data_IF_303397398848
#
_entry.id   IF_303397398848
#
_cell.length_a   1.000
_cell.length_b   1.000
_cell.length_c   1.000
_cell.angle_alpha   90.00
_cell.angle_beta   90.00
_cell.angle_gamma   90.00
#
_symmetry.space_group_name_H-M   'P 1'
#
loop_
_entity.id
_entity.type
_entity.pdbx_description
1 polymer ?
#
# COMPACT_ATOMS: atom_id res chain seq x y z
N UNK A 1 5.19 -14.06 -22.55
CA UNK A 1 4.06 -14.76 -21.36
C UNK A 1 3.21 -14.94 -22.77
N UNK A 2 2.04 -16.15 -21.92
CA UNK A 2 0.64 -16.25 -22.50
C UNK A 2 0.34 -14.00 -22.50
N UNK A 3 -0.47 -14.09 -24.02
CA UNK A 3 -1.13 -12.40 -24.19
C UNK A 3 -1.94 -12.46 -22.72
N UNK A 4 -2.21 -11.51 -21.91
CA UNK A 4 -2.83 -11.48 -20.33
C UNK A 4 -4.15 -11.87 -20.97
N UNK A 5 -4.66 -13.35 -20.95
CA UNK A 5 -5.71 -13.83 -21.04
C UNK A 5 -6.82 -13.33 -20.75
N UNK A 6 -7.98 -13.35 -21.32
CA UNK A 6 -8.85 -12.44 -21.35
C UNK A 6 -9.71 -12.68 -19.54
N UNK A 7 -9.28 -13.95 -19.01
CA UNK A 7 -9.64 -13.67 -17.47
C UNK A 7 -8.68 -12.52 -16.63
N UNK A 8 -7.27 -12.54 -17.13
CA UNK A 8 -6.39 -11.53 -16.30
C UNK A 8 -6.80 -10.00 -16.99
N UNK A 9 -6.97 -10.17 -18.01
CA UNK A 9 -7.97 -8.16 -18.29
C UNK A 9 -9.32 -8.64 -17.85
N UNK A 10 -10.46 -8.96 -17.60
CA UNK A 10 -11.83 -9.19 -16.87
C UNK A 10 -11.66 -8.46 -15.58
N UNK A 11 -10.47 -9.92 -14.66
CA UNK A 11 -10.13 -9.03 -13.32
C UNK A 11 -9.62 -7.85 -13.01
N UNK A 12 -8.52 -7.43 -13.86
CA UNK A 12 -8.22 -5.84 -13.88
C UNK A 12 -9.53 -4.52 -14.45
N UNK A 13 -10.03 -5.16 -15.06
CA UNK A 13 -11.05 -4.04 -15.28
C UNK A 13 -12.08 -4.20 -14.23
N UNK A 14 -12.37 -5.17 -13.80
CA UNK A 14 -13.34 -5.18 -12.80
C UNK A 14 -12.84 -4.73 -11.32
N UNK A 15 -11.39 -5.23 -10.94
CA UNK A 15 -10.76 -4.34 -9.82
C UNK A 15 -10.97 -2.78 -10.13
N UNK A 16 -10.68 -2.01 -11.44
CA UNK A 16 -10.68 -0.83 -11.67
C UNK A 16 -12.19 -0.07 -11.65
N UNK A 17 -12.87 -1.39 -12.14
CA UNK A 17 -14.56 -0.56 -11.75
C UNK A 17 -14.97 -0.43 -10.46
N UNK A 18 -14.64 -1.59 -9.59
CA UNK A 18 -14.71 -1.44 -8.50
C UNK A 18 -13.78 -0.21 -7.43
N UNK A 19 -12.62 -0.11 -7.78
CA UNK A 19 -12.17 1.43 -7.52
C UNK A 19 -12.92 2.85 -7.82
N UNK A 20 -13.19 3.03 -9.00
CA UNK A 20 -14.00 4.05 -9.27
C UNK A 20 -14.97 4.06 -8.72
N UNK A 21 -15.78 3.00 -9.05
CA UNK A 21 -17.11 3.07 -8.39
C UNK A 21 -17.34 3.63 -6.68
N UNK A 22 -16.25 2.67 -6.34
CA UNK A 22 -16.48 3.36 -4.71
C UNK A 22 -16.12 4.79 -4.13
N UNK A 23 -15.10 5.26 -5.50
CA UNK A 23 -14.86 6.48 -5.59
C UNK A 23 -15.64 7.39 -5.96
N UNK A 24 -17.01 7.07 -7.20
CA UNK A 24 -18.18 8.05 -7.63
C UNK A 24 -18.69 7.26 -6.24
N UNK A 25 -18.94 6.13 -5.51
CA UNK A 25 -20.43 6.53 -4.49
C UNK A 25 -19.97 7.33 -3.36
N UNK A 26 -18.33 7.90 -2.72
CA UNK A 26 -17.68 8.55 -2.06
C UNK A 26 -18.71 10.22 -2.70
N UNK A 27 -18.63 10.47 -3.70
CA UNK A 27 -18.42 11.70 -4.46
C UNK A 27 -20.30 11.99 -4.28
N UNK A 28 -20.76 10.80 -4.60
CA UNK A 28 -22.31 11.44 -4.62
C UNK A 28 -22.90 11.17 -3.47
N UNK A 29 -22.49 10.29 -2.34
CA UNK A 29 -23.01 10.56 -0.71
C UNK A 29 -21.88 10.74 0.25
N UNK A 30 -21.88 12.46 -0.42
CA UNK A 30 -21.02 12.90 0.89
C UNK A 30 -20.89 12.73 2.52
N UNK A 31 -22.39 12.18 2.89
CA UNK A 31 -22.30 11.96 4.31
C UNK A 31 -21.74 10.70 4.91
N UNK A 32 -21.29 9.59 3.86
CA UNK A 32 -20.58 8.60 3.82
C UNK A 32 -19.30 8.96 3.67
N UNK A 33 -18.36 9.48 4.61
CA UNK A 33 -16.97 9.23 4.58
C UNK A 33 -16.27 8.24 4.90
N UNK A 34 -16.84 7.52 4.91
CA UNK A 34 -15.77 6.07 4.24
C UNK A 34 -16.49 5.08 3.22
N UNK A 35 -15.61 4.52 2.43
CA UNK A 35 -15.80 3.63 1.31
C UNK A 35 -16.58 2.80 1.94
N UNK A 36 -17.28 1.60 1.26
CA UNK A 36 -18.03 0.46 1.70
C UNK A 36 -17.14 -0.82 1.94
N UNK A 37 -16.93 -1.05 2.91
CA UNK A 37 -16.09 -2.11 3.77
C UNK A 37 -16.13 -3.52 2.46
N UNK A 38 -17.58 -3.34 1.82
CA UNK A 38 -17.52 -4.53 0.64
C UNK A 38 -17.05 -4.46 -0.14
N UNK A 39 -16.85 -3.40 -0.57
CA UNK A 39 -16.10 -2.48 -2.10
C UNK A 39 -14.89 -2.29 -1.61
N UNK A 40 -14.48 -2.37 -0.63
CA UNK A 40 -12.72 -2.73 -0.13
C UNK A 40 -12.27 -3.71 -0.15
N UNK A 41 -13.24 -4.96 0.50
CA UNK A 41 -12.80 -6.39 0.19
C UNK A 41 -12.76 -6.35 -1.44
N UNK A 42 -14.39 -6.10 -2.11
CA UNK A 42 -14.09 -7.07 -2.97
C UNK A 42 -13.16 -6.74 -3.87
N UNK A 43 -12.61 -5.31 -3.92
CA UNK A 43 -11.37 -4.83 -4.79
C UNK A 43 -9.97 -5.18 -4.49
N UNK A 44 -10.14 -6.02 -2.90
CA UNK A 44 -8.65 -6.73 -2.34
C UNK A 44 -8.90 -8.04 -3.39
N UNK A 45 -10.18 -8.44 -3.07
CA UNK A 45 -10.11 -10.25 -3.51
C UNK A 45 -9.56 -10.04 -4.71
N UNK A 46 -10.08 -9.20 -5.50
CA UNK A 46 -10.10 -8.74 -7.43
C UNK A 46 -8.47 -8.87 -7.78
N UNK A 47 -7.85 -8.21 -6.69
CA UNK A 47 -6.22 -7.69 -7.16
C UNK A 47 -5.60 -9.19 -6.44
N UNK A 48 -6.36 -9.81 -5.16
CA UNK A 48 -4.88 -10.99 -5.01
C UNK A 48 -5.82 -11.98 -6.25
N UNK A 49 -6.90 -12.23 -6.74
CA UNK A 49 -7.07 -13.13 -7.66
C UNK A 49 -5.94 -13.00 -8.87
N UNK A 50 -6.12 -12.15 -8.92
CA UNK A 50 -5.25 -11.44 -10.35
C UNK A 50 -3.89 -11.78 -10.05
N UNK A 51 -2.99 -11.62 -8.75
CA UNK A 51 -1.73 -11.93 -8.46
C UNK A 51 -2.03 -13.61 -8.41
N UNK A 52 -2.55 -14.34 -7.87
CA UNK A 52 -2.45 -15.70 -7.94
C UNK A 52 -2.93 -16.42 -8.60
N UNK A 53 -3.79 -15.59 -10.12
CA UNK A 53 -4.06 -16.51 -11.15
C UNK A 53 -2.82 -16.10 -12.27
N UNK A 54 -1.97 -14.97 -11.68
CA UNK A 54 -0.47 -15.00 -12.32
C UNK A 54 0.49 -15.39 -11.94
N UNK A 55 0.26 -16.42 -10.86
CA UNK A 55 1.73 -17.04 -10.54
C UNK A 55 0.98 -18.80 -10.75
N UNK A 56 -0.12 -18.52 -10.91
CA UNK A 56 -0.52 -20.22 -11.18
C UNK A 56 -0.36 -20.31 -12.78
N UNK A 57 -0.17 -19.33 -14.08
CA UNK A 57 -0.01 -19.22 -15.41
C UNK A 57 1.78 -19.57 -15.33
N UNK A 58 2.26 -19.12 -14.64
CA UNK A 58 4.32 -19.02 -14.72
C UNK A 58 4.19 -20.43 -14.86
N UNK A 59 5.24 -20.94 -15.73
CA UNK A 59 5.85 -22.12 -15.31
C UNK A 59 6.52 -22.68 -14.16
N UNK A 60 5.81 -23.66 -13.45
CA UNK A 60 7.10 -24.06 -12.38
C UNK A 60 8.18 -23.96 -12.36
N UNK A 61 9.07 -23.73 -11.74
CA UNK A 61 11.04 -23.88 -11.82
C UNK A 61 11.53 -22.61 -12.55
N UNK A 62 10.54 -21.83 -13.16
CA UNK A 62 11.02 -20.73 -13.83
C UNK A 62 11.40 -19.45 -12.86
N UNK A 63 12.20 -18.36 -13.17
CA UNK A 63 12.40 -17.32 -12.70
C UNK A 63 11.15 -16.33 -12.87
N UNK A 64 9.98 -16.47 -13.35
CA UNK A 64 8.91 -16.21 -13.84
C UNK A 64 7.80 -16.18 -12.54
N UNK A 65 8.06 -17.72 -12.06
CA UNK A 65 7.62 -18.43 -11.01
C UNK A 65 7.69 -17.43 -9.66
N UNK A 66 9.08 -17.09 -9.46
CA UNK A 66 9.26 -17.08 -8.25
C UNK A 66 9.13 -15.82 -7.82
N UNK A 67 9.25 -14.73 -9.33
CA UNK A 67 8.84 -13.28 -9.53
C UNK A 67 7.34 -12.98 -9.31
N UNK A 68 6.35 -13.99 -9.60
CA UNK A 68 4.96 -13.81 -9.61
C UNK A 68 4.69 -14.04 -8.11
N UNK A 69 5.28 -15.57 -7.39
CA UNK A 69 5.24 -15.94 -5.97
C UNK A 69 5.35 -14.68 -5.34
N UNK A 70 6.61 -13.91 -4.81
CA UNK A 70 7.12 -12.64 -4.93
C UNK A 70 6.16 -11.86 -4.57
N UNK A 71 5.47 -11.48 -6.18
CA UNK A 71 4.40 -10.50 -5.59
C UNK A 71 2.86 -10.87 -5.03
N UNK A 72 2.89 -12.34 -5.31
CA UNK A 72 1.42 -12.68 -4.77
C UNK A 72 1.74 -12.66 -3.45
N UNK A 73 2.75 -13.72 -2.60
CA UNK A 73 2.93 -13.06 -1.43
C UNK A 73 3.06 -11.74 -0.64
N UNK A 74 3.80 -10.79 -1.11
CA UNK A 74 3.61 -9.37 -0.91
C UNK A 74 2.42 -8.84 -0.97
N UNK A 75 1.42 -9.04 -2.14
CA UNK A 75 0.39 -8.41 -2.33
C UNK A 75 -0.81 -9.24 -1.11
N UNK A 76 -0.73 -10.60 -0.61
CA UNK A 76 -1.23 -10.77 0.44
C UNK A 76 -1.10 -10.01 1.95
N UNK A 77 0.77 -9.74 2.40
CA UNK A 77 1.19 -8.78 3.36
C UNK A 77 0.69 -7.22 2.95
N UNK A 78 0.30 -7.18 2.32
CA UNK A 78 -0.17 -5.96 2.15
C UNK A 78 -1.93 -5.44 1.99
N UNK A 79 -2.76 -6.37 2.00
CA UNK A 79 -4.02 -6.53 1.86
C UNK A 79 -4.22 -6.64 3.26
N UNK A 80 -3.13 -8.17 3.97
CA UNK A 80 -3.76 -8.02 5.58
C UNK A 80 -3.07 -7.08 6.02
N UNK A 81 -2.14 -6.24 5.86
CA UNK A 81 -1.61 -5.15 7.13
C UNK A 81 -2.62 -4.23 6.58
N UNK A 82 -3.58 -3.39 5.44
CA UNK A 82 -4.50 -2.74 5.22
C UNK A 82 -5.28 -2.91 6.07
N UNK A 83 -5.92 -4.27 6.00
CA UNK A 83 -7.24 -4.68 7.35
C UNK A 83 -6.57 -4.33 8.59
N UNK A 84 -5.74 -5.15 8.84
CA UNK A 84 -5.24 -4.87 10.63
C UNK A 84 -5.24 -2.83 10.70
N UNK A 85 -4.51 -2.13 9.94
CA UNK A 85 -4.28 -1.00 9.89
C UNK A 85 -5.59 -0.03 9.71
N UNK A 86 -6.82 -0.70 9.56
CA UNK A 86 -7.94 -0.04 9.04
C UNK A 86 -9.46 -0.44 10.06
N UNK A 87 -9.01 -2.03 10.68
CA UNK A 87 -10.05 -1.99 11.16
C UNK A 87 -9.31 -2.44 12.76
N UNK A 88 -8.43 -1.28 13.38
CA UNK A 88 -8.08 -1.21 14.89
C UNK A 88 -8.85 -0.19 15.87
N UNK A 89 -9.08 -0.13 16.56
CA UNK A 89 -9.60 0.66 17.66
C UNK A 89 -8.47 0.43 18.42
N UNK A 90 -7.31 -0.63 18.70
CA UNK A 90 -5.65 -0.80 19.17
C UNK A 90 -4.96 -0.20 18.84
N UNK A 91 -3.96 1.03 19.29
CA UNK A 91 -2.34 0.67 19.16
C UNK A 91 -1.42 -0.14 18.46
N UNK A 92 -1.56 -1.38 18.80
CA UNK A 92 -0.50 -2.19 18.19
C UNK A 92 -0.81 -2.95 16.97
N UNK A 93 -2.44 -2.77 16.90
CA UNK A 93 -2.77 -3.45 15.50
C UNK A 93 -2.70 -2.71 14.50
N UNK A 94 -2.59 -1.42 14.46
CA UNK A 94 -2.10 -0.65 13.78
C UNK A 94 -0.84 -0.70 13.19
N UNK A 95 0.14 -0.77 13.78
CA UNK A 95 1.61 -0.64 14.12
C UNK A 95 1.62 -2.28 13.34
N UNK A 96 1.08 -3.44 13.44
CA UNK A 96 1.81 -4.39 12.91
C UNK A 96 1.20 -4.64 11.58
N UNK A 97 0.20 -3.59 11.29
CA UNK A 97 -0.43 -3.45 9.90
C UNK A 97 0.06 -2.73 9.27
N UNK A 98 0.83 -1.89 9.58
CA UNK A 98 1.63 -0.63 8.77
C UNK A 98 3.05 -1.80 8.74
N UNK A 99 3.53 -2.35 9.44
CA UNK A 99 4.75 -3.52 9.14
C UNK A 99 4.58 -4.08 8.31
N UNK A 100 3.37 -4.93 8.29
CA UNK A 100 2.95 -6.06 7.43
C UNK A 100 3.14 -5.29 5.51
N UNK A 101 2.23 -4.24 5.82
CA UNK A 101 2.37 -3.24 4.49
C UNK A 101 3.59 -2.93 4.16
N UNK A 102 4.23 -2.44 4.87
CA UNK A 102 6.02 -2.32 4.62
C UNK A 102 6.77 -3.43 3.80
N UNK A 103 7.00 -4.69 4.86
CA UNK A 103 7.17 -5.84 4.22
C UNK A 103 6.96 -6.20 3.13
N UNK A 104 5.60 -5.97 2.65
CA UNK A 104 4.81 -6.54 1.52
C UNK A 104 5.76 -5.42 0.72
N UNK A 105 5.46 -4.31 0.16
CA UNK A 105 6.16 -3.58 -0.43
C UNK A 105 8.20 -3.42 -1.44
N UNK A 106 8.44 -3.94 0.58
CA UNK A 106 10.22 -4.62 0.52
C UNK A 106 9.93 -5.97 -0.49
N UNK A 107 9.01 -6.83 -0.20
CA UNK A 107 9.15 -7.91 -1.39
C UNK A 107 8.39 -7.43 -3.18
N UNK A 108 7.95 -6.38 -2.92
CA UNK A 108 7.49 -5.70 -4.26
C UNK A 108 9.20 -5.50 -4.78
N UNK A 109 9.27 -4.67 -4.15
CA UNK A 109 10.88 -4.04 -4.34
C UNK A 109 12.18 -5.29 -4.37
N UNK A 110 11.92 -5.91 -3.68
CA UNK A 110 12.84 -7.48 -4.12
C UNK A 110 12.36 -8.32 -5.57
N UNK A 111 11.52 -8.57 -5.44
CA UNK A 111 11.01 -9.14 -6.63
C UNK A 111 11.36 -8.64 -8.01
N UNK A 112 11.17 -7.30 -7.96
CA UNK A 112 11.50 -6.43 -9.34
C UNK A 112 12.92 -5.92 -9.75
N UNK A 113 13.48 -6.35 -8.39
CA UNK A 113 15.28 -5.84 -8.05
C UNK A 113 15.78 -7.11 -9.47
N UNK A 114 15.03 -8.49 -8.79
CA UNK A 114 15.75 -9.32 -9.07
C UNK A 114 15.83 -9.80 -10.72
N UNK A 115 14.35 -9.03 -11.50
CA UNK A 115 14.42 -8.99 -12.60
C UNK A 115 14.89 -8.00 -13.41
N UNK A 116 16.38 -8.37 -14.02
CA UNK A 116 17.68 -7.74 -14.76
C UNK A 116 18.49 -6.56 -14.38
N UNK A 117 18.84 -6.06 -14.78
CA UNK A 117 20.01 -4.65 -14.09
C UNK A 117 19.09 -3.98 -13.85
N UNK A 118 18.63 -3.85 -12.35
CA UNK A 118 17.75 -3.05 -11.69
C UNK A 118 18.67 -1.91 -11.46
N UNK A 119 19.80 -1.70 -11.62
CA UNK A 119 20.35 0.48 -11.38
C UNK A 119 21.03 0.76 -13.11
N UNK A 120 20.50 0.60 -13.87
CA UNK A 120 20.94 0.68 -15.29
C UNK A 120 20.15 2.52 -15.90
N UNK A 121 21.22 3.37 -16.15
CA UNK A 121 20.59 4.58 -16.76
C UNK A 121 18.70 5.62 -16.75
N UNK A 122 18.63 4.25 -17.75
CA UNK A 122 16.90 4.68 -17.69
C UNK A 122 15.92 4.11 -16.25
N UNK A 123 16.33 3.03 -15.05
CA UNK A 123 15.57 2.54 -14.50
C UNK A 123 15.83 3.57 -13.00
N UNK A 124 17.10 3.64 -13.09
CA UNK A 124 17.67 5.04 -11.94
C UNK A 124 17.20 5.79 -11.90
N UNK A 125 16.90 6.65 -12.97
CA UNK A 125 16.34 7.98 -13.24
C UNK A 125 14.86 7.98 -12.81
N UNK A 126 14.43 6.84 -13.35
CA UNK A 126 12.44 6.76 -12.85
C UNK A 126 12.11 6.74 -11.61
N UNK A 127 13.43 5.28 -10.67
CA UNK A 127 13.62 5.51 -9.40
C UNK A 127 13.52 6.45 -8.71
N UNK A 128 14.78 7.15 -8.77
CA UNK A 128 14.84 8.72 -8.52
C UNK A 128 13.54 9.60 -8.79
N UNK A 129 13.35 9.75 -9.31
CA UNK A 129 12.14 10.72 -9.62
C UNK A 129 10.83 10.09 -8.50
N UNK A 130 10.72 9.11 -9.11
CA UNK A 130 9.61 8.22 -8.24
C UNK A 130 9.73 8.59 -6.65
N UNK A 131 11.30 8.11 -6.03
CA UNK A 131 11.40 8.07 -4.63
C UNK A 131 11.20 10.00 -4.33
N UNK A 132 11.27 10.87 -5.38
CA UNK A 132 11.29 12.34 -4.48
C UNK A 132 10.04 12.62 -4.67
N UNK A 133 9.20 12.03 -5.40
CA UNK A 133 7.61 12.02 -5.44
C UNK A 133 7.34 11.43 -4.01
N UNK A 134 8.10 10.23 -3.58
CA UNK A 134 7.16 9.43 -2.64
C UNK A 134 7.65 10.73 -1.25
N UNK A 135 8.97 10.72 -1.05
CA UNK A 135 9.57 11.89 -0.30
C UNK A 135 8.39 13.18 0.15
N UNK A 136 8.71 13.30 -1.08
CA UNK A 136 7.84 15.08 -1.06
C UNK A 136 6.23 14.81 0.05
N UNK A 137 5.28 13.38 -0.72
CA UNK A 137 4.07 12.97 -0.38
C UNK A 137 4.64 12.43 1.33
N UNK A 138 5.55 11.26 1.27
CA UNK A 138 5.48 11.32 2.88
C UNK A 138 5.61 12.81 3.70
N UNK A 139 6.39 13.30 3.11
CA UNK A 139 6.29 14.89 3.89
C UNK A 139 5.56 15.99 4.10
N UNK A 140 4.22 15.78 3.08
CA UNK A 140 3.25 16.54 3.20
C UNK A 140 2.61 15.76 3.65
N UNK A 141 2.40 14.49 3.94
CA UNK A 141 1.81 14.12 4.88
C UNK A 141 1.79 14.10 6.41
N UNK A 142 3.40 13.97 6.83
CA UNK A 142 4.14 14.22 8.04
C UNK A 142 3.15 15.60 8.20
N UNK A 143 3.46 16.81 7.47
CA UNK A 143 3.34 18.35 7.87
C UNK A 143 1.82 18.39 7.98
N UNK A 144 0.76 17.73 7.90
CA UNK A 144 0.04 17.85 7.60
C UNK A 144 -1.10 16.67 9.11
N UNK A 145 -0.13 16.25 9.29
CA UNK A 145 -0.57 15.19 10.40
C UNK A 145 0.25 15.04 11.78
N UNK A 146 1.30 16.09 11.66
CA UNK A 146 1.94 16.76 12.82
C UNK A 146 1.30 16.93 14.09
N UNK A 147 0.22 17.31 14.21
CA UNK A 147 -0.38 17.79 15.34
C UNK A 147 -1.26 16.69 15.76
N UNK A 148 -1.27 15.57 15.41
CA UNK A 148 -2.70 14.35 15.44
C UNK A 148 -1.82 13.29 15.86
N UNK A 149 -1.02 12.76 15.60
CA UNK A 149 -0.12 11.79 15.52
C UNK A 149 0.74 11.36 15.96
N UNK A 150 1.62 10.59 17.04
CA UNK A 150 2.38 10.35 17.03
C UNK A 150 3.44 10.26 16.27
N UNK A 151 4.88 10.39 16.48
CA UNK A 151 5.81 11.19 15.18
C UNK A 151 6.36 9.48 14.76
N UNK A 152 6.60 8.21 15.17
CA UNK A 152 6.77 7.13 15.49
C UNK A 152 6.18 6.52 14.10
N UNK A 153 4.51 6.98 14.46
CA UNK A 153 3.27 6.18 13.40
C UNK A 153 3.49 6.64 11.91
N UNK A 154 3.61 8.35 12.00
CA UNK A 154 3.59 9.23 10.96
C UNK A 154 5.14 8.79 9.58
N UNK A 155 6.17 8.70 10.75
CA UNK A 155 7.39 8.08 9.99
C UNK A 155 6.89 6.89 9.44
N UNK A 156 6.72 5.72 9.93
CA UNK A 156 6.37 4.29 9.56
C UNK A 156 5.42 4.58 8.45
N UNK A 157 4.46 5.87 8.28
CA UNK A 157 3.78 5.80 6.98
C UNK A 157 4.60 6.14 5.77
N UNK A 158 5.40 7.19 6.10
CA UNK A 158 5.74 7.85 5.34
C UNK A 158 7.34 7.00 4.79
N UNK A 159 7.76 6.13 5.64
CA UNK A 159 8.42 4.83 5.14
C UNK A 159 8.04 4.04 4.23
N UNK A 160 6.41 3.57 4.53
CA UNK A 160 5.55 2.49 3.33
C UNK A 160 5.48 3.13 2.27
N UNK A 161 4.87 4.93 2.19
CA UNK A 161 4.89 5.54 1.15
C UNK A 161 6.19 5.66 -0.04
N UNK A 162 7.43 5.62 1.26
CA UNK A 162 8.88 5.86 0.01
C UNK A 162 8.93 4.35 -0.60
N UNK A 163 8.42 3.00 -0.17
CA UNK A 163 8.34 1.94 -0.50
C UNK A 163 7.35 1.72 -1.69
N UNK A 164 6.54 2.55 -1.28
CA UNK A 164 5.38 2.24 -2.84
C UNK A 164 5.97 2.69 -3.68
N UNK A 165 6.04 3.90 -3.52
CA UNK A 165 6.62 4.85 -5.08
C UNK A 165 8.16 4.28 -5.43
N UNK A 166 8.86 3.76 -4.32
CA UNK A 166 10.18 2.78 -4.80
C UNK A 166 9.61 1.26 -5.35
N UNK A 167 8.69 1.01 -5.38
CA UNK A 167 8.31 -0.20 -5.99
C UNK A 167 7.32 0.40 -7.85
N UNK A 168 6.84 1.23 -7.72
CA UNK A 168 6.16 2.16 -8.97
C UNK A 168 7.26 2.26 -9.68
N UNK A 169 8.32 3.15 -9.34
CA UNK A 169 9.34 3.59 -10.33
C UNK A 169 10.32 2.14 -10.83
N UNK A 170 10.59 1.25 -10.20
CA UNK A 170 11.23 -0.12 -10.39
C UNK A 170 10.34 -0.42 -11.43
N UNK A 171 9.06 -0.28 -11.19
CA UNK A 171 8.18 -0.92 -12.05
C UNK A 171 8.01 -0.47 -13.38
N UNK A 172 8.05 1.29 -13.72
CA UNK A 172 7.92 2.29 -14.83
C UNK A 172 9.33 1.72 -15.50
N UNK A 173 10.49 1.89 -14.81
CA UNK A 173 12.07 1.48 -15.15
C UNK A 173 12.08 0.33 -16.04
N UNK A 174 11.51 -0.92 -15.16
CA UNK A 174 11.12 -2.40 -16.13
C UNK A 174 10.35 -2.55 -16.79
N UNK A 175 9.32 -1.78 -17.35
CA UNK A 175 8.34 -1.35 -18.17
C UNK A 175 8.83 -0.69 -19.36
N UNK A 176 9.63 0.15 -19.06
CA UNK A 176 10.65 1.19 -20.29
C UNK A 176 11.83 0.15 -20.49
N UNK A 177 12.48 -0.99 -20.33
CA UNK A 177 13.51 -1.36 -20.36
C UNK A 177 12.82 -2.50 -21.29
N UNK A 178 11.40 -3.39 -20.87
CA UNK A 178 11.03 -4.46 -20.94
C UNK A 178 9.50 -3.76 -21.21
N UNK A 179 9.18 -3.47 -22.42
CA UNK A 179 7.79 -3.41 -22.78
C UNK A 179 6.49 -4.48 -22.27
N UNK A 180 7.24 -5.65 -22.60
CA UNK A 180 6.38 -6.52 -22.26
C UNK A 180 5.86 -6.82 -20.84
N UNK A 181 6.14 -6.34 -19.53
CA UNK A 181 5.93 -4.98 -18.59
C UNK A 181 5.11 -4.40 -18.10
N UNK A 182 4.43 -3.47 -19.16
CA UNK A 182 3.74 -1.97 -19.27
C UNK A 182 2.58 -2.00 -18.87
N UNK A 183 1.83 -3.57 -18.16
CA UNK A 183 0.91 -3.21 -16.89
C UNK A 183 1.21 -3.38 -15.62
N UNK A 184 2.44 -3.62 -15.66
CA UNK A 184 2.80 -3.49 -14.01
C UNK A 184 2.76 -2.12 -13.64
N UNK A 185 3.49 -0.94 -14.14
CA UNK A 185 3.40 -0.06 -13.61
C UNK A 185 1.88 0.67 -13.27
N UNK A 186 1.07 0.49 -14.25
CA UNK A 186 -0.20 0.44 -14.26
C UNK A 186 -0.97 -0.31 -13.07
N UNK A 187 -0.75 -1.06 -12.82
CA UNK A 187 -1.56 -2.05 -11.53
C UNK A 187 -0.99 -1.36 -9.95
N UNK A 188 0.49 -1.03 -10.01
CA UNK A 188 1.23 -0.20 -9.50
C UNK A 188 0.43 1.15 -9.15
N UNK A 189 0.08 2.07 -10.13
CA UNK A 189 0.03 3.34 -9.77
C UNK A 189 -1.28 3.44 -9.25
N UNK A 190 -2.14 2.44 -9.30
CA UNK A 190 -3.67 1.85 -8.83
C UNK A 190 -3.52 1.47 -7.64
N UNK A 191 -2.56 0.85 -7.17
CA UNK A 191 -2.74 0.40 -6.03
C UNK A 191 -2.12 1.34 -4.58
N UNK A 192 -1.17 2.60 -5.73
CA UNK A 192 -0.58 3.43 -4.95
C UNK A 192 -1.79 4.36 -4.99
N UNK A 193 -3.04 4.93 -5.21
CA UNK A 193 -4.13 5.26 -5.57
C UNK A 193 -5.33 4.70 -4.35
N UNK A 194 -5.46 3.53 -4.17
CA UNK A 194 -6.26 3.22 -3.14
C UNK A 194 -5.36 3.27 -1.86
N UNK A 195 -4.07 3.29 -1.66
CA UNK A 195 -3.55 3.76 -0.34
C UNK A 195 -3.19 4.47 0.09
N UNK A 196 -2.81 5.57 -0.57
CA UNK A 196 -3.60 7.25 -0.63
C UNK A 196 -4.76 7.53 -0.20
N UNK A 197 -5.45 6.58 -0.86
CA UNK A 197 -7.10 7.24 -0.22
C UNK A 197 -7.40 6.24 1.05
N UNK A 198 -6.74 5.10 1.59
CA UNK A 198 -6.69 4.85 2.77
C UNK A 198 -6.26 5.72 4.19
N UNK A 199 -4.85 6.06 3.50
CA UNK A 199 -4.22 6.81 4.19
C UNK A 199 -5.23 7.86 4.90
N UNK A 200 -5.11 8.73 3.70
CA UNK A 200 -6.34 10.34 4.03
C UNK A 200 -7.46 9.85 4.85
N UNK A 201 -7.95 8.99 5.09
CA UNK A 201 -9.09 8.17 5.69
C UNK A 201 -9.10 8.05 7.17
N UNK A 202 -6.84 7.62 7.12
CA UNK A 202 -6.72 7.49 8.75
C UNK A 202 -6.52 8.79 8.73
N UNK A 203 -6.08 9.47 8.23
CA UNK A 203 -5.72 10.80 8.65
C UNK A 203 -6.50 11.86 9.38
N UNK A 204 -8.05 11.31 8.24
CA UNK A 204 -9.08 11.81 8.66
C UNK A 204 -10.21 11.89 9.76
N UNK A 205 -9.97 10.78 10.63
CA UNK A 205 -10.64 9.93 11.56
C UNK A 205 -9.89 10.24 12.64
N UNK A 206 -11.23 11.14 13.73
CA UNK A 206 -10.64 11.74 14.78
C UNK A 206 -9.70 11.12 15.61
N UNK A 207 -8.65 11.24 16.11
CA UNK A 207 -7.61 10.95 16.85
C UNK A 207 -7.89 9.33 17.32
N UNK A 208 -7.13 8.46 16.98
CA UNK A 208 -7.25 7.30 17.29
C UNK A 208 -6.29 6.67 18.85
N UNK A 209 -5.55 7.73 19.04
CA UNK A 209 -4.52 8.13 20.27
C UNK A 209 -4.82 8.92 21.00
N UNK A 210 -6.21 9.23 22.14
CA UNK A 210 -6.22 9.88 22.61
C UNK A 210 -5.49 9.99 24.29
N UNK A 211 -5.21 8.20 24.55
CA UNK A 211 -4.99 7.91 26.12
C UNK A 211 -3.41 7.75 25.79
N UNK A 212 -2.88 7.46 25.66
CA UNK A 212 -1.26 7.48 24.99
C UNK A 212 0.02 8.78 25.83
N UNK A 213 -0.70 10.01 26.02
CA UNK A 213 0.08 10.63 26.79
C UNK A 213 -0.38 11.01 28.34
N UNK A 214 -1.15 10.52 28.77
CA UNK A 214 -1.71 10.96 29.93
C UNK A 214 -1.37 9.72 31.12
N UNK A 215 -0.42 8.84 30.47
CA UNK A 215 0.58 7.88 31.70
C UNK A 215 1.32 8.50 32.37
N UNK A 216 2.06 9.40 31.77
CA UNK A 216 3.39 10.16 32.72
C UNK A 216 3.40 11.52 33.28
N UNK A 217 2.24 12.09 33.64
CA UNK A 217 2.15 13.09 35.14
C UNK A 217 1.14 12.79 35.55
N UNK A 218 1.55 12.03 37.12
CA UNK A 218 1.39 12.69 38.12
C UNK A 218 1.95 11.95 39.52
N UNK A 219 2.91 11.76 40.24
CA UNK A 219 3.29 10.70 41.27
C UNK A 219 3.08 11.29 42.93
N UNK A 220 2.29 12.89 42.60
CA UNK A 220 1.91 13.52 43.61
C UNK A 220 0.83 13.96 44.11
N UNK A 221 -0.15 12.45 43.74
CA UNK A 221 -1.57 12.27 44.48
C UNK A 221 -1.68 11.14 45.25
N UNK A 222 -0.87 10.74 46.27
CA UNK A 222 -0.73 9.96 48.01
C UNK A 222 -1.74 10.69 48.74
N UNK A 223 -2.88 10.59 48.81
CA UNK A 223 -3.55 10.91 50.17
C UNK A 223 -3.43 10.35 51.64
N UNK A 224 -2.73 10.92 52.32
CA UNK A 224 -2.71 10.67 54.12
C UNK A 224 -3.36 10.18 54.43
N UNK A 225 -3.06 8.98 55.10
CA UNK A 225 -4.61 7.89 55.54
C UNK A 225 -4.26 9.08 57.27
N UNK A 226 -5.95 9.13 57.28
CA UNK A 226 -6.43 9.22 58.57
C UNK A 226 -6.27 8.12 59.28
#
# INVERSE_FOLDING_TARGET
MPVLDVIAWLLLVLWAILLIGALLLRRFRPHMRRLPAWMQAASGLTLLLLVWYGFLLARPGTETARYAFGIATATVLILVGGHLAAGALAPKRTWFGISATAIGYLLIVAAITQYGPALEGVRLLVLSLSLLVGALAGLAFLLRTRHRHPVQTTAAVAYTLLLLFAAVGLAFGLALTAPRFGILPAGLLLLVFSDLTRLIELADSPSLFPHLWQSQADPRSRPLPQ
#
